data_IF_329164777303
#
_entry.id   IF_329164777303
#
_cell.length_a   1.000
_cell.length_b   1.000
_cell.length_c   1.000
_cell.angle_alpha   90.00
_cell.angle_beta   90.00
_cell.angle_gamma   90.00
#
_symmetry.space_group_name_H-M   'P 1'
#
loop_
_entity.id
_entity.type
_entity.pdbx_description
1 polymer ?
#
# COMPACT_ATOMS: atom_id res chain seq x y z
N UNK A 1 -40.17 24.57 -39.35
CA UNK A 1 -39.90 24.54 -37.87
C UNK A 1 -38.69 23.65 -37.77
N UNK A 2 -37.80 24.62 -37.39
CA UNK A 2 -36.56 24.36 -37.40
C UNK A 2 -36.39 24.07 -36.02
N UNK A 3 -36.10 22.87 -35.58
CA UNK A 3 -36.04 22.03 -34.11
C UNK A 3 -34.61 22.75 -33.85
N UNK A 4 -34.62 23.78 -33.05
CA UNK A 4 -33.11 23.95 -32.60
C UNK A 4 -32.24 23.08 -31.79
N UNK A 5 -31.05 22.85 -32.16
CA UNK A 5 -30.41 22.04 -31.78
C UNK A 5 -29.75 22.53 -30.33
N UNK A 6 -30.64 22.17 -29.39
CA UNK A 6 -29.76 22.11 -27.65
C UNK A 6 -29.08 21.07 -27.73
N UNK A 7 -27.84 22.26 -27.05
CA UNK A 7 -26.61 21.58 -27.15
C UNK A 7 -26.57 20.08 -26.18
N UNK A 8 -25.89 19.04 -26.63
CA UNK A 8 -26.01 17.89 -25.82
C UNK A 8 -25.48 18.08 -24.43
N UNK A 9 -26.18 18.20 -23.36
CA UNK A 9 -25.86 18.38 -22.19
C UNK A 9 -25.71 16.85 -21.00
N UNK A 10 -24.22 16.15 -21.16
CA UNK A 10 -24.44 15.22 -19.81
C UNK A 10 -23.36 15.57 -19.11
N UNK A 11 -24.12 15.36 -17.66
CA UNK A 11 -23.37 15.42 -16.34
C UNK A 11 -23.00 14.12 -15.61
N UNK A 12 -21.55 14.27 -15.03
CA UNK A 12 -21.08 13.05 -14.47
C UNK A 12 -21.61 12.56 -13.63
N UNK A 13 -21.63 11.33 -12.96
CA UNK A 13 -22.07 10.51 -11.86
C UNK A 13 -22.45 11.40 -10.80
N UNK A 14 -22.58 11.78 -9.91
CA UNK A 14 -22.79 12.64 -8.60
C UNK A 14 -21.45 11.97 -7.32
N UNK A 15 -21.42 10.87 -7.41
CA UNK A 15 -20.17 10.02 -6.96
C UNK A 15 -18.77 10.68 -7.28
N UNK A 16 -18.47 11.33 -8.53
CA UNK A 16 -17.50 11.85 -9.05
C UNK A 16 -16.76 13.43 -8.10
N UNK A 17 -18.18 14.02 -7.56
CA UNK A 17 -17.75 14.97 -6.63
C UNK A 17 -17.55 14.58 -5.28
N UNK A 18 -17.31 13.41 -4.94
CA UNK A 18 -16.91 13.05 -3.78
C UNK A 18 -15.19 12.61 -3.54
N UNK A 19 -14.91 13.10 -5.09
CA UNK A 19 -13.29 12.63 -4.95
C UNK A 19 -12.65 13.95 -5.48
N UNK A 20 -11.45 14.37 -4.93
CA UNK A 20 -10.83 15.78 -5.66
C UNK A 20 -9.69 15.18 -6.13
N UNK A 21 -8.84 15.86 -7.05
CA UNK A 21 -7.91 15.42 -7.84
C UNK A 21 -6.06 15.47 -6.45
N UNK A 22 -5.89 14.57 -6.42
CA UNK A 22 -5.52 14.15 -5.73
C UNK A 22 -3.57 14.96 -5.58
N UNK A 23 -3.57 15.86 -4.02
CA UNK A 23 -2.46 16.43 -4.25
C UNK A 23 -1.06 16.22 -4.92
N UNK A 24 -1.04 14.70 -4.52
CA UNK A 24 0.30 14.04 -5.25
C UNK A 24 0.32 14.29 -6.81
N UNK A 25 -1.03 14.29 -7.21
CA UNK A 25 -0.57 14.20 -8.83
C UNK A 25 -0.53 15.93 -9.30
N UNK A 26 -0.60 16.35 -8.37
CA UNK A 26 -0.59 18.24 -9.06
C UNK A 26 1.05 18.34 -8.41
N UNK A 27 1.27 17.78 -7.53
CA UNK A 27 2.84 17.94 -7.57
C UNK A 27 3.80 17.23 -8.70
N UNK A 28 3.37 15.77 -9.11
CA UNK A 28 4.15 15.23 -10.36
C UNK A 28 4.03 15.95 -11.06
N UNK A 29 2.87 16.86 -11.49
CA UNK A 29 2.92 17.34 -12.88
C UNK A 29 3.74 18.80 -12.53
N UNK A 30 3.63 18.90 -11.61
CA UNK A 30 4.87 20.30 -11.10
C UNK A 30 6.38 19.94 -11.20
N UNK A 31 6.95 18.60 -10.93
CA UNK A 31 7.87 18.13 -10.52
C UNK A 31 8.09 17.96 -12.25
N UNK A 32 7.53 17.07 -13.42
CA UNK A 32 7.49 16.90 -14.42
C UNK A 32 7.47 18.06 -15.36
N UNK A 33 6.59 19.49 -15.00
CA UNK A 33 6.99 21.25 -15.30
C UNK A 33 8.63 21.04 -15.06
N UNK A 34 9.10 21.27 -13.98
CA UNK A 34 10.43 21.69 -13.88
C UNK A 34 11.53 20.71 -14.21
N UNK A 35 11.12 19.45 -14.55
CA UNK A 35 12.25 18.48 -15.66
C UNK A 35 12.04 18.87 -16.70
N UNK A 36 11.18 19.13 -17.13
CA UNK A 36 10.71 19.46 -18.65
C UNK A 36 11.37 21.36 -19.05
N UNK A 37 11.90 22.14 -17.70
CA UNK A 37 12.48 22.93 -17.71
C UNK A 37 14.12 23.07 -17.80
N UNK A 38 14.68 21.93 -17.37
CA UNK A 38 15.90 21.11 -17.39
C UNK A 38 16.37 21.45 -15.74
N UNK A 39 15.54 21.52 -14.98
CA UNK A 39 15.83 21.79 -13.31
C UNK A 39 16.66 20.47 -12.81
N UNK A 40 15.79 19.12 -13.13
CA UNK A 40 17.03 17.88 -12.46
C UNK A 40 16.26 17.97 -11.45
N UNK A 41 15.48 17.90 -11.13
CA UNK A 41 14.05 17.38 -9.71
C UNK A 41 14.50 15.24 -9.81
N UNK A 42 15.01 15.66 -8.17
CA UNK A 42 15.12 14.30 -8.27
C UNK A 42 14.28 13.87 -7.01
N UNK A 43 13.21 12.65 -7.44
CA UNK A 43 12.08 12.83 -6.49
C UNK A 43 12.30 11.35 -5.43
N UNK A 44 12.54 12.12 -4.63
CA UNK A 44 11.98 11.12 -2.97
C UNK A 44 10.58 10.66 -2.57
N UNK A 45 9.57 11.28 -3.89
CA UNK A 45 8.26 11.11 -3.27
C UNK A 45 7.43 9.62 -3.18
N UNK A 46 7.96 8.95 -4.63
CA UNK A 46 7.21 7.66 -5.24
C UNK A 46 7.91 6.35 -4.51
N UNK A 47 6.97 5.77 -3.72
CA UNK A 47 7.19 4.44 -3.41
C UNK A 47 6.81 3.50 -4.28
N UNK A 48 7.55 3.68 -5.61
CA UNK A 48 7.44 2.19 -6.78
C UNK A 48 9.19 1.64 -6.67
N UNK A 49 9.57 0.15 -6.46
CA UNK A 49 10.86 -0.18 -6.45
C UNK A 49 11.13 0.02 -7.77
N UNK A 50 12.58 0.17 -7.95
CA UNK A 50 12.89 0.23 -8.85
C UNK A 50 13.88 -0.70 -9.82
N UNK A 51 13.87 -1.76 -8.57
CA UNK A 51 14.92 -2.95 -9.31
C UNK A 51 13.72 -4.10 -10.54
N UNK A 52 14.49 -4.53 -10.93
CA UNK A 52 14.09 -5.85 -11.67
C UNK A 52 13.47 -6.86 -10.77
N UNK A 53 12.02 -7.81 -11.09
CA UNK A 53 12.11 -9.27 -10.00
C UNK A 53 13.41 -10.00 -10.78
N UNK A 54 13.52 -11.21 -10.17
CA UNK A 54 14.41 -11.83 -10.53
C UNK A 54 14.02 -13.02 -11.76
N UNK A 55 15.71 -12.89 -12.07
CA UNK A 55 15.81 -13.38 -13.77
C UNK A 55 14.87 -14.45 -13.84
N UNK A 56 15.39 -15.27 -12.87
CA UNK A 56 13.70 -16.71 -12.96
C UNK A 56 12.81 -16.17 -13.20
N UNK A 57 12.22 -15.39 -12.80
CA UNK A 57 10.57 -14.82 -13.02
C UNK A 57 10.32 -14.61 -14.27
N UNK A 58 11.40 -13.48 -14.82
CA UNK A 58 11.37 -13.04 -16.60
C UNK A 58 11.44 -13.83 -17.24
N UNK A 59 11.99 -14.99 -17.02
CA UNK A 59 12.45 -16.32 -17.91
C UNK A 59 11.35 -16.85 -18.02
N UNK A 60 10.46 -17.23 -16.94
CA UNK A 60 9.14 -18.39 -17.13
C UNK A 60 8.04 -17.31 -17.58
N UNK A 61 7.88 -16.04 -17.37
CA UNK A 61 7.06 -15.51 -18.25
C UNK A 61 7.04 -15.29 -19.93
N UNK A 62 8.11 -15.03 -20.26
CA UNK A 62 8.71 -14.54 -21.38
C UNK A 62 8.68 -16.45 -22.27
N UNK A 63 9.17 -17.35 -22.05
CA UNK A 63 9.26 -18.75 -22.34
C UNK A 63 7.44 -19.08 -22.56
N UNK A 64 6.84 -18.66 -21.17
CA UNK A 64 5.15 -19.24 -21.53
C UNK A 64 4.37 -18.24 -22.35
N UNK A 65 4.61 -17.21 -22.25
CA UNK A 65 4.22 -15.88 -23.50
C UNK A 65 4.18 -16.94 -24.89
N UNK A 66 4.79 -17.76 -25.35
CA UNK A 66 5.34 -17.50 -26.79
C UNK A 66 4.75 -19.13 -27.29
N UNK A 67 3.55 -19.81 -25.68
CA UNK A 67 3.23 -20.99 -26.18
C UNK A 67 2.04 -20.67 -26.87
N UNK A 68 1.90 -21.45 -27.58
CA UNK A 68 0.19 -20.93 -28.61
C UNK A 68 -1.85 -21.37 -27.66
N UNK A 69 -1.04 -21.82 -26.54
CA UNK A 69 -2.08 -21.94 -25.61
C UNK A 69 -2.34 -21.11 -24.79
N UNK A 70 -1.09 -20.09 -24.46
CA UNK A 70 -0.92 -19.32 -23.25
C UNK A 70 -2.09 -18.15 -23.30
N UNK A 71 -3.00 -17.99 -24.58
CA UNK A 71 -3.97 -16.48 -24.51
C UNK A 71 -5.33 -16.61 -24.31
N UNK A 72 -5.78 -18.03 -24.17
CA UNK A 72 -7.13 -18.02 -24.02
C UNK A 72 -7.32 -17.34 -22.46
N UNK A 73 -8.65 -17.08 -22.15
CA UNK A 73 -9.09 -16.38 -21.11
C UNK A 73 -9.12 -17.67 -19.50
N UNK A 74 -8.29 -17.09 -18.80
CA UNK A 74 -8.31 -17.64 -17.46
C UNK A 74 -9.66 -17.55 -16.78
N UNK A 75 -9.27 -18.22 -15.72
CA UNK A 75 -10.24 -18.27 -14.50
C UNK A 75 -10.41 -17.38 -13.82
N UNK A 76 -11.09 -16.44 -13.11
CA UNK A 76 -11.03 -15.40 -12.09
C UNK A 76 -10.46 -15.85 -11.11
N UNK A 77 -11.03 -16.64 -10.47
CA UNK A 77 -10.19 -17.75 -8.76
C UNK A 77 -8.72 -17.98 -9.64
N UNK A 78 -8.32 -17.84 -10.51
CA UNK A 78 -6.72 -17.98 -11.06
C UNK A 78 -6.37 -19.07 -10.90
N UNK A 79 -5.28 -19.76 -11.38
CA UNK A 79 -4.57 -21.51 -12.00
C UNK A 79 -4.50 -21.82 -10.55
N UNK A 80 -4.53 -23.00 -10.51
CA UNK A 80 -3.76 -23.69 -9.42
C UNK A 80 -2.65 -23.36 -9.17
N UNK A 81 -1.60 -23.40 -9.93
CA UNK A 81 -0.15 -23.12 -9.31
C UNK A 81 0.03 -22.17 -8.57
N UNK A 82 -0.55 -21.01 -9.31
CA UNK A 82 -0.69 -19.47 -8.53
C UNK A 82 -1.19 -20.10 -7.30
N UNK A 83 -2.55 -20.40 -7.05
CA UNK A 83 -2.56 -20.81 -5.73
C UNK A 83 -2.32 -21.30 -4.75
N UNK A 84 -1.29 -22.34 -5.58
CA UNK A 84 -0.48 -23.31 -4.58
C UNK A 84 0.77 -22.10 -3.82
N UNK A 85 1.53 -21.95 -5.10
CA UNK A 85 2.52 -21.47 -5.09
C UNK A 85 2.49 -19.75 -3.62
N UNK A 86 0.62 -18.98 -3.71
CA UNK A 86 0.49 -18.44 -2.65
C UNK A 86 0.67 -18.86 -1.07
N UNK A 87 -0.10 -20.24 -1.26
CA UNK A 87 -0.33 -21.09 0.34
C UNK A 87 0.61 -21.26 0.68
N UNK A 88 2.17 -22.02 -0.50
CA UNK A 88 3.34 -22.53 0.15
C UNK A 88 4.14 -21.25 0.47
N UNK A 89 3.92 -19.51 0.15
CA UNK A 89 4.07 -18.63 0.70
C UNK A 89 3.91 -18.28 2.09
N UNK A 90 2.83 -18.38 1.89
CA UNK A 90 2.14 -18.05 3.58
C UNK A 90 2.51 -19.26 4.90
N UNK A 91 2.84 -20.20 3.99
CA UNK A 91 3.12 -21.63 5.10
C UNK A 91 4.96 -20.71 5.66
N UNK A 92 5.66 -21.02 4.42
CA UNK A 92 7.01 -20.72 4.55
C UNK A 92 7.26 -19.48 5.45
N UNK A 93 6.62 -18.18 5.21
CA UNK A 93 7.39 -17.20 5.80
C UNK A 93 6.26 -16.72 7.21
N UNK A 94 5.28 -16.96 7.00
CA UNK A 94 4.27 -16.65 8.40
C UNK A 94 3.93 -17.96 9.16
N UNK A 95 4.38 -19.26 8.72
CA UNK A 95 3.58 -20.59 9.27
C UNK A 95 2.08 -20.73 9.37
N UNK A 96 1.71 -20.05 8.29
CA UNK A 96 0.25 -19.99 8.17
C UNK A 96 -0.46 -20.78 7.15
N UNK A 97 -1.28 -21.98 7.65
CA UNK A 97 -1.70 -22.98 6.81
C UNK A 97 -2.72 -22.36 5.82
N UNK A 98 -3.33 -22.58 4.19
CA UNK A 98 -3.85 -21.97 3.94
C UNK A 98 -4.49 -22.69 2.78
N UNK A 99 -6.07 -23.10 2.36
CA UNK A 99 -6.38 -23.97 1.53
C UNK A 99 -6.08 -23.26 0.09
N UNK A 100 -5.46 -23.61 -0.60
CA UNK A 100 -5.22 -22.87 -2.19
C UNK A 100 -6.28 -22.97 -2.89
N UNK A 101 -7.31 -23.95 -2.74
CA UNK A 101 -8.90 -24.14 -3.80
C UNK A 101 -9.69 -23.10 -3.35
N UNK A 102 -10.16 -22.58 -1.66
CA UNK A 102 -10.82 -22.57 -0.89
C UNK A 102 -10.35 -20.95 -0.45
N UNK A 103 -9.24 -20.32 0.38
CA UNK A 103 -8.95 -19.22 1.58
C UNK A 103 -7.96 -18.32 0.72
N UNK A 104 -7.98 -18.44 -0.89
CA UNK A 104 -7.12 -17.61 -1.08
C UNK A 104 -7.74 -16.69 -2.41
N UNK A 105 -7.66 -15.78 -2.95
CA UNK A 105 -8.03 -15.78 -4.20
C UNK A 105 -6.94 -14.06 -4.69
N UNK A 106 -6.46 -14.49 -5.68
CA UNK A 106 -5.80 -13.68 -6.99
C UNK A 106 -6.40 -12.42 -7.28
N UNK A 107 -5.42 -11.66 -7.39
CA UNK A 107 -5.79 -9.92 -7.52
C UNK A 107 -5.31 -9.57 -8.34
N UNK A 108 -5.44 -8.31 -8.92
CA UNK A 108 -4.72 -7.40 -10.10
C UNK A 108 -4.11 -6.46 -9.02
N UNK A 109 -3.31 -6.70 -7.87
CA UNK A 109 -2.42 -6.16 -7.54
C UNK A 109 -3.55 -5.56 -6.00
N UNK A 110 -3.58 -5.60 -4.67
CA UNK A 110 -3.84 -5.18 -3.47
C UNK A 110 -4.89 -3.90 -3.79
N UNK A 111 -4.71 -3.18 -4.58
CA UNK A 111 -5.74 -1.76 -4.69
C UNK A 111 -7.18 -2.22 -5.40
N UNK A 112 -7.06 -3.25 -6.19
CA UNK A 112 -8.15 -4.08 -6.55
C UNK A 112 -9.37 -4.53 -5.77
N UNK A 113 -8.37 -4.97 -4.94
CA UNK A 113 -9.13 -6.08 -3.83
C UNK A 113 -10.06 -4.69 -2.59
N UNK A 114 -9.42 -3.97 -2.55
CA UNK A 114 -10.10 -2.67 -1.40
C UNK A 114 -11.61 -2.73 -2.50
N UNK A 115 -11.65 -2.22 -3.53
CA UNK A 115 -12.93 -2.07 -4.40
C UNK A 115 -13.75 -3.44 -4.21
N UNK A 116 -13.45 -4.75 -4.21
CA UNK A 116 -13.85 -5.84 -4.30
C UNK A 116 -14.24 -6.51 -2.75
N UNK A 117 -13.99 -6.14 -1.65
CA UNK A 117 -13.62 -6.24 -0.50
C UNK A 117 -15.13 -5.41 0.04
N UNK A 118 -14.96 -3.92 -0.47
CA UNK A 118 -15.48 -2.84 -0.12
C UNK A 118 -17.03 -3.05 -0.70
N UNK A 119 -17.07 -3.31 -1.75
CA UNK A 119 -18.16 -4.24 -2.67
C UNK A 119 -19.53 -5.48 -2.04
N UNK A 120 -18.30 -6.34 -1.49
CA UNK A 120 -18.81 -7.44 -0.93
C UNK A 120 -19.51 -7.35 0.17
N UNK A 121 -19.09 -6.04 0.92
CA UNK A 121 -19.28 -6.43 2.57
C UNK A 121 -19.67 -5.05 2.87
N UNK A 122 -19.70 -4.07 2.15
CA UNK A 122 -20.20 -2.77 2.82
C UNK A 122 -21.12 -1.98 1.93
N UNK A 123 -22.36 -2.00 2.10
CA UNK A 123 -23.13 -1.17 1.57
C UNK A 123 -23.68 0.53 1.78
N UNK A 124 -24.29 1.10 0.67
CA UNK A 124 -24.01 2.84 1.10
C UNK A 124 -24.67 3.05 2.13
N UNK A 125 -23.70 4.20 3.00
CA UNK A 125 -24.53 4.44 3.89
C UNK A 125 -24.45 4.09 5.80
N UNK A 126 -23.31 2.61 5.23
CA UNK A 126 -22.86 1.60 6.21
C UNK A 126 -21.08 2.78 6.39
N UNK A 127 -20.95 1.85 7.48
CA UNK A 127 -19.25 3.14 7.94
C UNK A 127 -18.19 1.87 7.82
N UNK A 128 -17.12 2.74 7.57
CA UNK A 128 -15.81 2.17 7.42
C UNK A 128 -14.75 3.00 8.67
N UNK A 129 -14.00 2.60 9.06
CA UNK A 129 -13.04 2.43 9.70
C UNK A 129 -11.93 3.09 8.88
N UNK A 130 -11.10 3.86 9.35
CA UNK A 130 -10.16 4.59 7.90
C UNK A 130 -8.83 5.07 8.77
N UNK A 131 -7.61 4.41 8.96
CA UNK A 131 -6.64 4.88 9.81
C UNK A 131 -5.94 6.50 9.00
N UNK A 132 -5.44 7.32 10.15
CA UNK A 132 -5.02 8.49 10.17
C UNK A 132 -3.95 8.71 10.95
N UNK A 133 -2.74 8.65 10.37
CA UNK A 133 -2.34 9.00 8.81
C UNK A 133 -2.87 7.58 8.04
N UNK A 134 -3.03 7.19 7.05
CA UNK A 134 -3.28 6.35 6.36
C UNK A 134 -3.07 5.95 4.64
N UNK A 135 -3.49 5.00 3.92
CA UNK A 135 -3.36 5.25 2.68
C UNK A 135 -4.54 5.84 2.27
N UNK A 136 -4.69 6.70 1.43
CA UNK A 136 -5.66 7.60 1.11
C UNK A 136 -6.54 7.17 -0.22
N UNK A 137 -7.08 5.64 -0.39
CA UNK A 137 -6.78 4.90 -1.44
C UNK A 137 -8.44 3.84 -0.13
N UNK A 138 -8.08 3.89 1.09
CA UNK A 138 -9.14 3.47 1.38
C UNK A 138 -10.38 4.33 1.89
N UNK A 139 -9.86 5.90 1.59
CA UNK A 139 -10.90 6.83 1.70
C UNK A 139 -11.38 7.05 1.03
N UNK A 140 -10.87 7.68 -0.37
CA UNK A 140 -11.24 7.86 -1.28
C UNK A 140 -12.32 6.40 -2.40
N UNK A 141 -11.81 5.70 -2.47
CA UNK A 141 -12.42 4.24 -2.68
C UNK A 141 -14.02 4.11 -2.38
N UNK A 142 -13.99 4.14 -0.65
CA UNK A 142 -14.89 3.87 0.17
C UNK A 142 -16.09 5.39 -0.23
N UNK A 143 -15.65 6.31 0.02
CA UNK A 143 -16.74 7.63 -0.84
C UNK A 143 -17.40 7.21 -2.06
N UNK A 144 -16.54 7.03 -3.11
CA UNK A 144 -17.10 6.54 -4.11
C UNK A 144 -18.05 5.63 -4.07
N UNK A 145 -18.01 4.53 -3.04
CA UNK A 145 -19.15 3.61 -3.00
C UNK A 145 -20.21 4.01 -2.36
N UNK A 146 -20.18 4.93 -1.63
CA UNK A 146 -20.99 5.42 -1.08
C UNK A 146 -20.95 5.51 0.70
N UNK A 147 -20.16 5.01 1.41
CA UNK A 147 -19.68 4.31 2.73
C UNK A 147 -19.28 5.75 3.48
N UNK A 148 -19.80 5.77 4.51
CA UNK A 148 -19.16 6.85 5.35
C UNK A 148 -17.94 6.38 5.86
N UNK A 149 -16.77 7.83 5.96
CA UNK A 149 -15.33 7.34 6.33
C UNK A 149 -15.46 8.00 8.18
N UNK A 150 -15.21 7.07 8.39
CA UNK A 150 -15.08 7.23 10.68
C UNK A 150 -13.49 6.90 10.64
N UNK A 151 -12.57 8.10 10.70
CA UNK A 151 -11.86 8.19 10.74
C UNK A 151 -10.81 7.75 12.33
N UNK A 152 -10.09 6.94 12.71
CA UNK A 152 -9.17 6.46 14.21
C UNK A 152 -7.96 6.93 13.98
N UNK A 153 -7.29 8.06 15.15
CA UNK A 153 -5.92 8.05 14.83
C UNK A 153 -4.87 6.94 15.00
N UNK A 154 -3.94 7.25 14.57
CA UNK A 154 -2.24 6.38 14.77
C UNK A 154 -1.86 7.90 15.20
N UNK A 155 -0.97 7.33 16.55
CA UNK A 155 0.00 8.92 17.25
C UNK A 155 1.29 8.08 17.36
N UNK A 156 2.26 9.14 17.40
CA UNK A 156 3.60 8.87 17.54
C UNK A 156 3.68 8.14 18.98
N UNK A 157 3.37 8.83 20.36
CA UNK A 157 3.12 8.44 21.33
C UNK A 157 2.50 7.02 22.01
N UNK A 158 1.71 6.51 20.83
CA UNK A 158 1.53 5.17 20.50
C UNK A 158 1.79 4.27 19.45
N UNK A 159 3.03 5.01 19.63
CA UNK A 159 3.68 4.05 18.41
C UNK A 159 2.92 3.66 17.21
N UNK A 160 2.25 4.54 17.03
CA UNK A 160 1.53 4.02 15.33
C UNK A 160 0.47 3.24 15.43
N UNK A 161 0.00 2.68 16.51
CA UNK A 161 -1.22 1.42 16.76
C UNK A 161 -2.40 2.33 16.94
N UNK A 162 -3.40 1.60 16.64
CA UNK A 162 -5.02 1.84 16.90
C UNK A 162 -4.79 2.70 18.77
N UNK A 163 -5.56 3.36 19.13
CA UNK A 163 -6.12 3.58 20.42
C UNK A 163 -7.04 2.46 20.56
N UNK A 164 -7.11 1.64 21.24
CA UNK A 164 -8.58 0.64 21.57
C UNK A 164 -9.32 1.36 22.30
N UNK A 165 -8.67 2.26 23.38
CA UNK A 165 -9.52 2.90 24.34
C UNK A 165 -10.24 4.37 23.34
N UNK A 166 -10.27 5.05 23.10
CA UNK A 166 -10.60 5.42 21.94
C UNK A 166 -12.18 5.00 20.45
N UNK A 167 -11.69 3.99 20.53
CA UNK A 167 -12.17 2.67 19.37
C UNK A 167 -13.41 2.57 20.23
N UNK A 168 -13.65 2.08 21.53
CA UNK A 168 -14.56 1.59 22.65
C UNK A 168 -15.24 2.94 22.74
N UNK A 169 -14.93 3.97 22.61
CA UNK A 169 -15.80 5.22 22.57
C UNK A 169 -16.94 5.56 21.63
N UNK A 170 -16.41 5.24 20.41
CA UNK A 170 -17.03 5.43 18.91
C UNK A 170 -18.59 4.66 19.05
N UNK A 171 -19.49 5.27 18.49
CA UNK A 171 -20.80 4.41 18.11
C UNK A 171 -20.05 3.61 16.65
N UNK A 172 -19.87 2.51 17.02
CA UNK A 172 -19.69 1.25 16.52
C UNK A 172 -21.07 0.56 15.45
N UNK A 173 -22.01 1.05 15.78
CA UNK A 173 -23.21 0.24 15.40
C UNK A 173 -23.45 0.13 13.54
N UNK A 174 -22.51 1.00 13.00
CA UNK A 174 -22.97 1.08 11.67
C UNK A 174 -21.67 0.67 10.50
N UNK A 175 -20.18 0.16 11.62
CA UNK A 175 -19.48 -0.36 11.06
C UNK A 175 -18.89 -1.50 10.58
N UNK A 176 -18.73 -1.95 9.10
CA UNK A 176 -18.62 -2.93 8.63
C UNK A 176 -17.19 -3.90 8.45
N UNK A 177 -16.17 -2.78 8.37
CA UNK A 177 -15.18 -2.95 7.86
C UNK A 177 -14.02 -2.12 8.63
N UNK A 178 -12.99 -2.80 9.14
CA UNK A 178 -11.76 -1.67 9.92
C UNK A 178 -10.78 -1.71 8.89
N UNK A 179 -10.24 -1.16 8.30
CA UNK A 179 -8.94 -0.84 7.21
C UNK A 179 -7.49 -0.96 8.30
N UNK A 180 -6.79 -1.47 8.25
CA UNK A 180 -5.67 -1.72 8.72
C UNK A 180 -4.04 -2.07 8.06
N UNK A 181 -2.99 -1.15 8.27
CA UNK A 181 -1.91 -1.52 7.30
C UNK A 181 -0.53 -1.66 7.88
N UNK A 182 -0.21 -2.51 7.98
CA UNK A 182 0.99 -3.31 9.48
C UNK A 182 1.80 -4.42 8.02
N UNK A 183 3.27 -3.91 8.14
CA UNK A 183 3.97 -2.64 8.72
C UNK A 183 3.22 -1.40 7.88
N UNK A 184 3.36 -0.25 8.64
CA UNK A 184 2.10 0.78 8.32
C UNK A 184 3.02 2.00 7.46
N UNK A 185 2.01 2.11 6.23
CA UNK A 185 2.83 3.10 5.64
C UNK A 185 1.60 4.09 5.99
N UNK A 186 2.00 5.60 5.99
CA UNK A 186 3.31 6.22 5.82
C UNK A 186 4.42 6.10 7.17
N UNK A 187 3.80 5.16 8.15
CA UNK A 187 4.78 5.90 9.26
C UNK A 187 5.98 4.72 9.50
N UNK A 188 5.99 3.78 8.69
CA UNK A 188 7.11 2.78 8.83
C UNK A 188 6.64 1.87 10.42
N UNK A 189 6.00 1.85 11.18
CA UNK A 189 5.20 1.08 12.13
C UNK A 189 5.09 -0.30 12.20
N UNK A 190 5.69 -1.11 12.50
CA UNK A 190 5.98 -2.65 12.30
C UNK A 190 4.93 -3.05 12.95
N UNK A 191 4.15 -3.93 12.87
CA UNK A 191 2.93 -5.49 13.30
C UNK A 191 4.00 -5.98 14.46
N UNK A 192 3.10 -5.98 15.62
CA UNK A 192 3.34 -7.15 16.79
C UNK A 192 1.69 -7.55 16.94
N UNK A 193 2.52 -9.36 17.60
CA UNK A 193 1.47 -10.67 17.81
C UNK A 193 0.16 -9.61 18.74
N UNK A 194 0.81 -8.82 19.82
CA UNK A 194 -0.02 -8.23 20.68
C UNK A 194 -0.82 -7.24 20.29
N UNK A 195 -0.53 -6.32 19.19
CA UNK A 195 -1.35 -5.52 18.30
C UNK A 195 -2.47 -6.83 17.15
N UNK A 196 -1.95 -7.72 16.90
CA UNK A 196 -3.03 -8.34 15.88
C UNK A 196 -3.94 -9.27 16.56
N UNK A 197 -3.44 -9.65 18.08
CA UNK A 197 -4.61 -10.24 18.97
C UNK A 197 -5.52 -9.42 19.49
N UNK A 198 -5.09 -8.20 19.38
CA UNK A 198 -6.25 -7.16 19.89
C UNK A 198 -7.17 -6.46 19.19
N UNK A 199 -6.50 -6.40 17.81
CA UNK A 199 -7.49 -6.72 16.58
C UNK A 199 -8.35 -7.49 16.25
N UNK A 200 -7.82 -8.29 16.20
CA UNK A 200 -9.07 -9.72 16.14
C UNK A 200 -9.63 -9.66 17.28
N UNK A 201 -9.52 -10.11 18.77
CA UNK A 201 -10.52 -9.30 20.00
C UNK A 201 -11.58 -8.50 19.49
N UNK A 202 -11.12 -6.98 19.18
CA UNK A 202 -12.11 -6.32 18.40
C UNK A 202 -13.14 -6.45 17.59
N UNK A 203 -12.73 -7.03 16.80
CA UNK A 203 -13.09 -7.33 15.30
C UNK A 203 -14.35 -8.47 15.96
N UNK A 204 -14.05 -9.42 16.82
CA UNK A 204 -15.22 -10.15 17.20
C UNK A 204 -15.99 -10.10 18.08
N UNK A 205 -15.54 -8.87 19.24
CA UNK A 205 -16.63 -8.38 19.61
C UNK A 205 -17.71 -7.12 19.28
N UNK A 206 -17.06 -6.74 18.91
CA UNK A 206 -18.03 -5.83 17.47
C UNK A 206 -18.52 -6.24 16.34
N UNK A 207 -18.34 -7.75 16.13
CA UNK A 207 -18.38 -8.12 14.42
C UNK A 207 -18.25 -7.20 13.35
N UNK A 208 -16.91 -6.46 13.21
CA UNK A 208 -16.05 -5.56 12.24
C UNK A 208 -15.48 -6.64 11.88
N UNK A 209 -14.82 -6.75 10.43
CA UNK A 209 -14.26 -7.54 9.46
C UNK A 209 -13.18 -6.49 9.51
N UNK A 210 -11.89 -7.01 10.20
CA UNK A 210 -10.49 -6.34 9.98
C UNK A 210 -10.19 -6.69 8.40
N UNK A 211 -9.31 -5.66 7.94
CA UNK A 211 -9.15 -5.79 6.67
C UNK A 211 -7.43 -5.11 6.61
N UNK A 212 -6.34 -6.62 6.51
CA UNK A 212 -5.29 -5.79 7.08
C UNK A 212 -4.57 -5.97 5.69
N UNK A 213 -3.90 -4.42 5.26
CA UNK A 213 -3.28 -4.89 3.85
C UNK A 213 -1.82 -4.70 4.24
N UNK A 214 -1.26 -6.01 3.51
CA UNK A 214 0.26 -6.25 4.01
C UNK A 214 1.07 -5.96 2.78
N UNK A 215 1.16 -5.58 2.23
CA UNK A 215 2.68 -4.83 1.30
C UNK A 215 3.85 -5.04 1.67
N UNK A 216 4.00 -4.78 2.79
CA UNK A 216 5.48 -4.01 3.30
C UNK A 216 6.25 -5.50 4.13
N UNK A 217 5.50 -6.39 4.45
CA UNK A 217 6.15 -7.29 5.65
C UNK A 217 7.86 -7.82 5.50
N UNK A 218 7.95 -7.87 3.82
CA UNK A 218 9.35 -8.63 3.97
C UNK A 218 10.78 -6.88 3.28
N UNK A 219 10.21 -6.01 3.36
CA UNK A 219 11.21 -4.85 3.46
C UNK A 219 11.35 -4.31 4.65
N UNK A 220 13.09 -4.51 5.12
CA UNK A 220 13.88 -4.28 6.03
C UNK A 220 13.21 -4.72 7.53
N UNK A 221 12.17 -5.65 6.97
CA UNK A 221 11.46 -6.71 8.12
C UNK A 221 12.07 -8.19 8.38
N UNK A 222 13.15 -8.79 9.06
CA UNK A 222 13.34 -10.52 8.96
C UNK A 222 12.25 -11.21 9.64
N UNK A 223 11.58 -10.73 10.30
CA UNK A 223 10.48 -11.06 10.87
C UNK A 223 9.43 -11.19 10.60
N UNK A 224 8.72 -11.01 9.49
CA UNK A 224 7.17 -11.08 9.00
C UNK A 224 6.77 -12.43 9.64
N UNK A 225 5.30 -10.82 9.96
CA UNK A 225 3.58 -11.33 10.89
C UNK A 225 2.83 -11.43 10.07
N UNK A 226 2.19 -12.14 9.82
CA UNK A 226 0.31 -12.46 9.40
C UNK A 226 -0.27 -11.93 10.67
N UNK A 227 -1.41 -11.16 10.33
CA UNK A 227 -2.82 -11.23 11.39
C UNK A 227 -3.42 -12.48 11.60
N UNK A 228 -3.34 -13.23 10.29
CA UNK A 228 -3.79 -14.86 10.46
C UNK A 228 -3.21 -15.82 11.35
N UNK A 229 -1.90 -15.47 12.04
CA UNK A 229 -0.92 -16.02 13.21
C UNK A 229 -2.50 -15.84 14.38
N UNK A 230 -2.64 -14.93 14.39
CA UNK A 230 -3.87 -15.26 15.82
C UNK A 230 -4.91 -16.18 15.63
N UNK A 231 -5.13 -17.24 16.24
CA UNK A 231 -5.82 -18.45 16.46
C UNK A 231 -7.61 -17.35 16.34
N UNK A 232 -8.10 -18.13 15.66
CA UNK A 232 -9.28 -17.37 14.82
C UNK A 232 -9.51 -16.19 14.32
N UNK A 233 -8.34 -15.71 13.58
CA UNK A 233 -8.43 -14.68 12.93
C UNK A 233 -9.09 -14.73 11.44
N UNK A 234 -8.98 -15.58 10.96
CA UNK A 234 -9.97 -16.09 9.46
C UNK A 234 -11.47 -16.21 9.42
N UNK A 235 -12.11 -15.98 10.72
CA UNK A 235 -13.42 -16.16 11.06
C UNK A 235 -13.86 -13.91 10.34
N UNK A 236 -12.62 -13.22 10.90
CA UNK A 236 -13.25 -11.82 10.48
C UNK A 236 -12.14 -11.25 10.41
N UNK A 237 -11.18 -11.77 9.34
CA UNK A 237 -9.92 -11.45 9.18
C UNK A 237 -9.59 -11.37 7.59
N UNK A 238 -9.26 -10.22 7.17
CA UNK A 238 -8.44 -10.72 5.36
C UNK A 238 -7.45 -9.54 5.90
N UNK A 239 -6.83 -10.76 5.31
CA UNK A 239 -5.22 -9.92 4.67
C UNK A 239 -4.59 -9.99 3.40
N UNK A 240 -4.33 -8.81 3.10
CA UNK A 240 -3.92 -8.67 1.33
C UNK A 240 -2.51 -8.61 1.64
N UNK A 241 -2.03 -9.18 0.24
CA UNK A 241 -0.33 -9.42 0.54
C UNK A 241 -0.23 -8.75 -1.49
N UNK A 242 1.00 -8.04 -1.36
CA UNK A 242 1.23 -7.94 -3.03
C UNK A 242 2.57 -7.82 -3.40
N UNK A 243 2.84 -8.42 -4.23
CA UNK A 243 4.16 -8.94 -5.27
C UNK A 243 5.00 -7.35 -5.79
N UNK A 244 3.93 -5.98 -5.78
CA UNK A 244 4.29 -4.94 -5.82
C UNK A 244 6.08 -4.30 -5.12
N UNK A 245 5.92 -4.68 -4.02
CA UNK A 245 7.23 -4.39 -3.19
C UNK A 245 7.85 -5.20 -2.84
N UNK A 246 7.58 -6.36 -1.97
CA UNK A 246 8.56 -7.87 -2.07
C UNK A 246 9.06 -8.61 -3.07
N UNK A 247 8.52 -8.59 -4.39
CA UNK A 247 9.31 -8.85 -5.55
C UNK A 247 9.85 -7.74 -6.15
N UNK A 248 9.32 -6.37 -6.63
CA UNK A 248 9.27 -5.68 -7.33
C UNK A 248 8.76 -5.83 -8.44
N UNK A 249 7.56 -6.15 -8.39
CA UNK A 249 6.43 -6.22 -9.66
C UNK A 249 5.48 -5.27 -9.78
N UNK A 250 6.01 -4.16 -9.41
CA UNK A 250 4.41 -2.98 -8.84
C UNK A 250 3.73 -2.60 -10.36
N UNK A 251 4.53 -2.91 -11.58
CA UNK A 251 4.24 -2.40 -13.00
C UNK A 251 3.00 -4.22 -13.16
N UNK A 252 3.44 -5.55 -12.76
CA UNK A 252 2.91 -6.42 -13.11
C UNK A 252 1.56 -6.68 -12.72
N UNK A 253 1.20 -5.79 -11.76
CA UNK A 253 -0.10 -5.81 -10.85
C UNK A 253 -0.48 -6.95 -10.38
N UNK A 254 0.43 -8.21 -9.61
CA UNK A 254 -0.51 -9.53 -9.02
C UNK A 254 0.02 -9.10 -7.35
N UNK A 255 -1.34 -9.43 -7.20
CA UNK A 255 -1.54 -9.59 -5.45
C UNK A 255 -2.48 -10.78 -5.16
N UNK A 256 -2.89 -10.69 -3.82
CA UNK A 256 -3.74 -11.57 -3.06
C UNK A 256 -4.29 -11.16 -1.67
N UNK A 257 -5.63 -11.70 -1.68
CA UNK A 257 -6.27 -11.72 -0.40
C UNK A 257 -6.55 -13.09 0.26
N UNK A 258 -6.13 -13.38 1.29
CA UNK A 258 -5.92 -14.90 2.00
C UNK A 258 -6.83 -14.46 2.99
N UNK A 259 -8.19 -15.46 3.60
CA UNK A 259 -9.40 -15.28 4.73
C UNK A 259 -9.99 -16.64 4.69
N UNK A 260 -11.10 -16.69 5.14
CA UNK A 260 -12.07 -18.17 5.04
C UNK A 260 -12.47 -18.03 4.08
N UNK A 261 -12.99 -19.25 3.51
CA UNK A 261 -14.13 -20.10 2.14
C UNK A 261 -15.13 -19.01 2.11
N UNK A 262 -15.75 -18.53 3.18
CA UNK A 262 -17.13 -17.59 3.23
C UNK A 262 -17.01 -16.54 2.51
N UNK A 263 -15.63 -15.90 3.39
CA UNK A 263 -15.71 -14.49 2.53
C UNK A 263 -15.15 -14.33 0.88
N UNK A 264 -14.31 -15.28 0.86
CA UNK A 264 -13.83 -15.50 -0.67
C UNK A 264 -14.59 -15.86 -1.69
N UNK A 265 -15.12 -16.74 -1.49
CA UNK A 265 -16.70 -16.83 -2.45
C UNK A 265 -17.65 -15.61 -2.11
N UNK A 266 -17.94 -14.49 -1.77
CA UNK A 266 -18.55 -13.45 -1.72
C UNK A 266 -17.75 -12.55 -2.12
N UNK A 267 -16.41 -12.32 -2.04
CA UNK A 267 -15.32 -11.03 -3.12
C UNK A 267 -15.18 -11.96 -4.03
N UNK A 268 -15.21 -13.01 -4.76
CA UNK A 268 -15.28 -13.86 -6.18
C UNK A 268 -16.62 -13.33 -6.98
N UNK A 269 -17.42 -13.59 -6.21
CA UNK A 269 -19.12 -13.25 -6.86
C UNK A 269 -19.03 -11.82 -7.49
N UNK A 270 -18.27 -10.74 -6.27
CA UNK A 270 -18.06 -9.72 -7.25
C UNK A 270 -17.21 -8.96 -8.44
N UNK A 271 -15.82 -10.18 -7.98
CA UNK A 271 -14.28 -10.11 -8.97
C UNK A 271 -15.17 -10.31 -9.64
N UNK A 272 -15.57 -11.50 -10.45
CA UNK A 272 -16.30 -12.25 -11.67
C UNK A 272 -17.44 -11.50 -12.43
N UNK A 273 -17.95 -10.66 -11.77
CA UNK A 273 -18.66 -9.84 -12.51
C UNK A 273 -18.15 -8.39 -13.11
N UNK A 274 -16.74 -8.07 -12.62
CA UNK A 274 -15.77 -7.03 -12.93
C UNK A 274 -14.79 -7.30 -13.87
N UNK A 275 -14.22 -8.56 -13.86
CA UNK A 275 -13.04 -8.83 -14.34
C UNK A 275 -13.09 -10.60 -14.84
N UNK A 276 -12.14 -10.92 -15.46
CA UNK A 276 -11.44 -12.06 -15.83
C UNK A 276 -10.02 -12.34 -15.17
N UNK A 277 -10.05 -13.70 -15.40
CA UNK A 277 -8.89 -14.24 -14.67
C UNK A 277 -7.42 -13.57 -15.47
N UNK A 278 -6.73 -13.30 -15.12
CA UNK A 278 -5.06 -12.87 -15.53
C UNK A 278 -4.54 -13.59 -16.45
N UNK A 279 -3.66 -12.83 -17.27
CA UNK A 279 -3.01 -13.54 -18.63
C UNK A 279 -2.42 -14.88 -17.76
N UNK A 280 -2.11 -16.21 -18.49
CA UNK A 280 -1.46 -17.45 -18.07
C UNK A 280 0.03 -17.29 -17.59
N UNK A 281 0.75 -16.73 -18.66
CA UNK A 281 1.95 -16.41 -18.36
C UNK A 281 2.60 -15.54 -17.69
N UNK A 282 1.81 -14.56 -16.88
CA UNK A 282 1.98 -13.79 -15.62
C UNK A 282 1.18 -14.61 -14.46
N UNK A 283 0.61 -15.40 -14.62
CA UNK A 283 0.60 -16.09 -13.20
C UNK A 283 0.99 -17.11 -13.10
N UNK A 284 1.67 -18.09 -13.45
CA UNK A 284 2.84 -18.60 -13.79
C UNK A 284 4.60 -18.07 -13.23
N UNK A 285 4.82 -17.18 -14.08
CA UNK A 285 6.01 -16.31 -13.57
C UNK A 285 5.31 -15.39 -11.99
N UNK A 286 4.72 -15.18 -11.67
CA UNK A 286 4.08 -14.84 -10.31
C UNK A 286 4.43 -16.40 -9.02
N UNK A 287 4.00 -17.28 -9.75
CA UNK A 287 3.98 -18.52 -9.12
C UNK A 287 5.45 -18.79 -9.15
N UNK A 288 6.09 -18.76 -9.76
CA UNK A 288 7.85 -18.75 -9.43
C UNK A 288 8.57 -17.94 -8.11
N UNK A 289 8.18 -16.62 -8.89
CA UNK A 289 8.42 -15.48 -7.73
C UNK A 289 8.13 -15.81 -6.52
N UNK A 290 7.24 -16.27 -5.86
CA UNK A 290 7.03 -16.80 -4.79
C UNK A 290 8.48 -18.26 -4.26
N UNK A 291 8.49 -18.61 -4.95
CA UNK A 291 9.47 -19.68 -5.43
C UNK A 291 11.00 -18.89 -4.85
N UNK A 292 10.85 -17.61 -4.94
CA UNK A 292 12.33 -17.04 -4.58
C UNK A 292 13.20 -17.66 -3.67
N UNK A 293 14.41 -18.02 -3.91
CA UNK A 293 15.08 -18.18 -2.36
C UNK A 293 15.38 -17.09 -1.52
N UNK A 294 15.90 -17.45 -0.28
CA UNK A 294 15.87 -16.65 1.26
C UNK A 294 17.11 -15.59 0.31
N UNK A 295 18.11 -15.95 0.10
CA UNK A 295 19.35 -14.98 -0.35
C UNK A 295 18.86 -13.83 -1.19
N UNK A 296 17.59 -14.19 -2.18
CA UNK A 296 17.24 -12.97 -3.61
C UNK A 296 16.53 -12.34 -2.02
N UNK A 297 15.73 -13.10 -1.34
CA UNK A 297 14.94 -11.59 -0.95
C UNK A 297 15.94 -11.05 0.73
N UNK A 298 16.89 -11.30 0.88
CA UNK A 298 17.84 -11.02 1.87
C UNK A 298 18.69 -9.84 0.95
N UNK A 299 18.93 -9.73 -0.18
CA UNK A 299 19.71 -8.74 -1.14
C UNK A 299 18.65 -8.00 -1.78
N UNK A 300 17.41 -8.11 -2.13
CA UNK A 300 16.84 -7.40 -2.52
C UNK A 300 15.66 -6.30 -1.91
N UNK A 301 15.56 -7.16 -0.69
CA UNK A 301 14.55 -6.77 0.52
C UNK A 301 15.10 -6.02 1.34
N UNK A 302 16.40 -6.23 2.29
CA UNK A 302 16.89 -6.02 3.33
C UNK A 302 17.98 -4.72 3.00
N UNK A 303 19.25 -5.88 2.26
CA UNK A 303 21.05 -5.02 2.21
C UNK A 303 20.81 -4.20 1.44
N UNK A 304 19.91 -4.34 -0.07
CA UNK A 304 19.65 -3.10 -0.86
C UNK A 304 19.25 -2.20 -0.06
N UNK A 305 17.52 -2.14 0.74
CA UNK A 305 16.75 -1.09 1.20
C UNK A 305 17.81 -0.75 2.88
N UNK A 306 18.52 -1.38 3.27
CA UNK A 306 19.25 -0.74 4.48
C UNK A 306 20.43 -0.18 3.75
N UNK A 307 21.42 -0.21 2.37
CA UNK A 307 21.88 0.75 2.29
C UNK A 307 21.40 2.23 2.04
N UNK A 308 20.60 2.01 1.01
CA UNK A 308 19.59 3.66 1.13
C UNK A 308 18.98 3.98 1.84
N UNK A 309 18.47 3.50 2.65
CA UNK A 309 18.27 4.05 4.69
C UNK A 309 19.01 4.97 4.92
N UNK A 310 20.32 4.24 4.78
CA UNK A 310 21.22 5.28 5.91
C UNK A 310 21.36 6.61 4.92
N UNK A 311 21.55 6.63 3.55
CA UNK A 311 21.56 7.72 3.17
C UNK A 311 19.96 8.40 3.14
N UNK A 312 18.95 8.22 3.70
CA UNK A 312 17.69 8.57 3.59
C UNK A 312 17.98 9.25 5.29
N UNK A 313 18.27 8.88 6.20
CA UNK A 313 18.32 8.94 7.35
C UNK A 313 19.55 10.01 7.46
N UNK A 314 20.36 10.14 6.71
CA UNK A 314 21.47 11.74 6.81
C UNK A 314 20.42 12.76 6.38
N UNK A 315 19.39 12.51 5.17
CA UNK A 315 18.71 13.51 4.88
C UNK A 315 17.84 14.34 5.89
N UNK A 316 17.30 12.96 6.47
CA UNK A 316 16.06 13.64 7.75
C UNK A 316 17.07 14.10 8.56
N UNK A 317 18.66 13.85 9.21
CA UNK A 317 19.41 14.80 10.42
C UNK A 317 19.18 15.73 9.45
N UNK A 318 19.89 15.56 8.20
CA UNK A 318 20.43 17.30 7.67
C UNK A 318 19.57 18.17 7.68
N UNK A 319 18.07 17.99 7.38
CA UNK A 319 16.33 18.75 7.62
C UNK A 319 16.38 18.77 9.46
N UNK A 320 16.46 18.28 9.82
CA UNK A 320 17.06 18.55 11.06
C UNK A 320 15.47 17.74 11.76
N UNK A 321 15.11 17.02 11.14
CA UNK A 321 13.84 15.65 11.49
C UNK A 321 14.00 15.22 12.48
N UNK A 322 13.30 14.50 13.28
CA UNK A 322 13.05 13.43 14.29
C UNK A 322 12.66 12.29 13.81
N UNK A 323 12.98 10.73 13.81
CA UNK A 323 12.10 9.70 13.54
C UNK A 323 12.58 8.36 14.12
N UNK A 324 11.75 7.84 14.15
CA UNK A 324 12.02 6.04 14.85
C UNK A 324 12.69 5.26 13.94
N UNK A 325 13.96 5.05 14.91
CA UNK A 325 14.88 4.13 14.44
C UNK A 325 14.88 2.27 13.69
N UNK A 326 13.52 2.34 14.08
CA UNK A 326 12.86 0.71 14.36
C UNK A 326 11.79 0.85 13.16
N UNK A 327 11.88 1.61 12.54
CA UNK A 327 10.77 1.52 11.11
C UNK A 327 11.48 0.72 10.41
N UNK A 328 10.30 -0.05 9.58
CA UNK A 328 10.44 -0.69 8.75
C UNK A 328 9.87 -0.52 7.13
N UNK A 329 9.99 -1.54 6.30
CA UNK A 329 8.81 -0.79 5.00
C UNK A 329 9.63 0.15 3.95
N UNK A 330 9.65 0.45 3.52
CA UNK A 330 10.06 1.17 1.82
C UNK A 330 9.96 2.65 2.22
N UNK A 331 9.78 3.59 3.31
CA UNK A 331 9.48 4.45 3.59
C UNK A 331 10.53 5.12 4.76
N UNK A 332 10.91 6.09 4.89
CA UNK A 332 11.33 6.74 6.36
C UNK A 332 10.29 8.20 6.35
N UNK A 333 9.59 7.87 7.63
CA UNK A 333 8.93 9.04 8.29
C UNK A 333 9.40 9.90 9.11
N UNK A 334 8.88 10.65 9.15
CA UNK A 334 10.29 11.91 10.33
C UNK A 334 9.62 13.21 10.52
N UNK A 335 9.30 13.63 11.65
CA UNK A 335 8.89 14.67 12.20
C UNK A 335 9.54 15.83 11.69
N UNK A 336 9.05 16.91 11.22
CA UNK A 336 10.01 18.16 11.42
C UNK A 336 9.96 19.21 12.62
N UNK A 337 10.88 19.83 12.25
CA UNK A 337 11.40 20.89 13.72
C UNK A 337 10.57 22.19 13.90
N UNK A 338 10.03 21.83 14.80
CA UNK A 338 9.14 23.00 14.93
C UNK A 338 9.05 24.46 15.10
N UNK A 339 10.28 24.96 14.47
CA UNK A 339 10.81 26.59 13.74
C UNK A 339 9.78 26.29 12.64
N UNK A 340 9.60 25.14 11.92
CA UNK A 340 8.52 25.46 10.55
C UNK A 340 7.30 25.62 10.76
N UNK A 341 6.39 26.13 10.18
CA UNK A 341 5.23 26.89 10.89
C UNK A 341 4.35 25.33 10.24
N UNK A 342 4.47 24.83 8.80
CA UNK A 342 4.27 23.79 8.67
C UNK A 342 4.83 22.79 7.68
N UNK A 343 4.57 21.52 7.25
CA UNK A 343 5.24 20.49 6.51
C UNK A 343 5.27 21.30 5.08
N UNK A 344 4.88 21.54 4.85
CA UNK A 344 4.61 22.29 3.38
C UNK A 344 5.92 23.36 3.10
N UNK A 345 6.09 24.27 3.98
CA UNK A 345 7.29 25.35 4.21
C UNK A 345 8.47 24.45 3.74
N UNK A 346 8.89 23.46 4.67
CA UNK A 346 10.07 22.52 4.71
C UNK A 346 10.12 21.76 3.29
N UNK A 347 8.91 21.17 2.98
CA UNK A 347 8.85 20.86 1.42
C UNK A 347 8.42 21.37 0.04
N UNK A 348 8.26 22.55 0.13
CA UNK A 348 8.35 23.79 -0.94
C UNK A 348 9.61 24.07 -0.73
N UNK A 349 10.52 24.40 0.25
CA UNK A 349 11.56 25.01 0.11
C UNK A 349 12.92 23.85 -0.19
N UNK A 350 12.70 22.86 -0.17
CA UNK A 350 13.37 21.59 -0.58
C UNK A 350 13.38 21.35 -2.04
N UNK A 351 11.93 21.84 -2.22
CA UNK A 351 11.83 21.47 -4.12
C UNK A 351 12.35 22.71 -4.37
N UNK A 352 11.73 23.53 -4.15
CA UNK A 352 12.30 24.61 -5.55
C UNK A 352 13.93 25.24 -4.99
N UNK A 353 14.38 24.98 -3.70
CA UNK A 353 15.84 25.80 -3.61
C UNK A 353 16.94 24.10 -3.93
N UNK A 354 16.34 23.38 -3.42
CA UNK A 354 17.47 21.73 -3.48
C UNK A 354 17.45 20.79 -4.64
N UNK A 355 15.84 21.22 -5.36
CA UNK A 355 15.68 20.42 -6.56
C UNK A 355 15.58 18.98 -6.27
N UNK A 356 14.66 19.20 -5.29
CA UNK A 356 14.35 17.70 -4.56
C UNK A 356 13.10 17.55 -3.71
N UNK A 357 12.26 16.43 -4.57
CA UNK A 357 10.90 16.33 -4.10
C UNK A 357 11.11 14.93 -3.00
N UNK A 358 10.35 15.68 -1.81
CA UNK A 358 10.10 15.02 -0.29
C UNK A 358 8.66 15.24 -0.17
N UNK A 359 7.94 14.02 0.24
CA UNK A 359 6.53 14.02 0.17
C UNK A 359 5.92 14.44 1.77
N UNK A 360 5.14 15.48 1.63
CA UNK A 360 4.39 16.09 2.56
C UNK A 360 3.58 14.55 3.62
N UNK A 361 3.85 14.88 4.76
CA UNK A 361 2.92 13.97 5.61
C UNK A 361 1.30 14.14 5.48
N UNK A 362 0.42 15.49 5.33
CA UNK A 362 -0.32 16.01 5.66
C UNK A 362 -2.04 15.12 4.89
N UNK A 363 -0.74 14.80 3.23
CA UNK A 363 -1.58 13.81 2.31
C UNK A 363 -1.93 12.44 2.65
N UNK A 364 -1.65 12.06 3.74
CA UNK A 364 -1.73 10.54 4.28
C UNK A 364 -2.82 10.69 5.41
N UNK A 365 -3.31 12.12 5.87
CA UNK A 365 -4.35 12.29 6.69
C UNK A 365 -3.87 13.92 7.79
N UNK A 366 -4.73 14.09 8.83
CA UNK A 366 -4.12 15.23 9.42
C UNK A 366 -2.90 14.86 10.15
N UNK A 367 -3.26 13.67 10.98
CA UNK A 367 -1.89 13.62 11.60
C UNK A 367 -0.69 13.95 11.21
N UNK A 368 -0.79 13.47 9.79
CA UNK A 368 0.39 13.82 8.91
C UNK A 368 1.58 15.32 8.95
N UNK A 369 0.42 16.07 9.55
CA UNK A 369 0.63 17.39 8.93
C UNK A 369 2.20 18.18 9.48
N UNK A 370 2.89 17.54 10.52
CA UNK A 370 3.94 17.33 11.06
C UNK A 370 4.79 16.63 10.48
N UNK A 371 4.80 15.83 9.55
CA UNK A 371 5.94 15.10 9.18
C UNK A 371 6.15 14.99 7.73
N UNK A 372 7.48 14.66 7.56
CA UNK A 372 7.95 14.25 6.29
C UNK A 372 8.01 12.80 5.82
N UNK A 373 7.81 12.44 4.68
CA UNK A 373 8.01 11.09 4.17
C UNK A 373 8.93 10.79 3.11
N UNK A 374 9.87 10.00 3.32
CA UNK A 374 11.23 9.81 2.38
C UNK A 374 11.19 8.49 1.41
N UNK A 375 11.07 8.37 0.71
CA UNK A 375 10.79 6.51 -0.39
C UNK A 375 12.29 6.33 -0.37
N UNK A 376 12.51 5.04 -0.28
CA UNK A 376 13.66 4.68 -0.18
C UNK A 376 14.20 4.08 -1.61
N UNK A 377 13.04 4.09 -2.43
CA UNK A 377 12.95 3.39 -4.14
C UNK A 377 13.96 3.95 -4.88
N UNK A 378 14.60 5.12 -4.65
CA UNK A 378 15.53 5.78 -5.66
C UNK A 378 16.99 5.38 -5.04
N UNK A 379 17.78 5.20 -6.46
CA UNK A 379 18.85 4.53 -6.70
C UNK A 379 20.52 5.14 -5.35
N UNK A 380 20.97 4.70 -4.94
CA UNK A 380 22.13 5.23 -4.02
C UNK A 380 22.65 6.88 -3.92
N UNK A 381 23.29 6.55 -6.30
CA UNK A 381 23.73 8.04 -6.34
C UNK A 381 22.26 9.15 -6.52
N UNK A 382 21.51 8.88 -6.43
CA UNK A 382 20.37 9.83 -6.22
C UNK A 382 20.37 10.13 -5.13
N UNK A 383 20.37 9.37 -4.23
CA UNK A 383 20.07 9.85 -2.71
C UNK A 383 21.48 10.35 -2.11
N UNK A 384 22.10 10.25 -2.86
CA UNK A 384 23.30 10.92 -2.18
C UNK A 384 23.84 12.38 -3.39
N UNK A 385 23.39 12.51 -4.21
CA UNK A 385 23.35 13.89 -4.80
C UNK A 385 21.80 14.53 -4.00
N UNK A 386 21.33 13.93 -3.61
CA UNK A 386 19.90 14.66 -2.95
C UNK A 386 20.49 15.27 -1.46
N UNK A 387 21.17 14.44 -1.16
CA UNK A 387 21.19 14.55 0.12
C UNK A 387 22.56 16.06 0.20
N UNK A 388 23.55 15.23 -0.84
CA UNK A 388 24.34 17.35 -1.09
C UNK A 388 24.10 18.59 -1.36
N UNK A 389 22.65 17.98 -2.17
CA UNK A 389 21.81 19.66 -2.78
C UNK A 389 21.19 19.96 -1.25
N UNK A 390 20.64 19.20 -0.42
CA UNK A 390 19.84 19.49 0.75
C UNK A 390 20.98 20.14 1.91
N UNK A 391 22.20 19.67 1.94
CA UNK A 391 23.27 19.81 2.65
C UNK A 391 23.54 21.55 2.46
N UNK A 392 23.12 21.66 0.68
CA UNK A 392 23.97 22.71 0.31
C UNK A 392 23.07 24.20 0.61
N UNK A 393 21.73 24.08 1.26
CA UNK A 393 20.81 25.01 1.52
C UNK A 393 19.95 24.61 3.11
N UNK A 394 20.54 23.80 3.45
CA UNK A 394 20.85 24.05 4.87
C UNK A 394 21.83 24.61 5.86
N UNK A 395 22.98 24.94 5.33
CA UNK A 395 24.23 25.64 5.69
C UNK A 395 24.14 26.61 5.50
N UNK A 396 23.30 27.43 5.01
CA UNK A 396 23.66 28.82 4.26
C UNK A 396 22.95 29.70 5.39
#
# INVERSE_FOLDING_TARGET
MQKENQPYKIEPASRLSHVSEYYFSRKLKEVARMNAEGKNVISLGIGSPDMPPSEETINVLCENARKPDAHGYQPTVGIPELRKAMADWYKRWYNVDLDPATEIQPLIGSKEGILHVTLALVNPGDQVLVPNPGYPTYTSLNKILGSEIVNYNLREDNHWQPDFEELEKMDLSRVKIMWTNYPNMPTGANATMELYEKLVDFARRHQIVIVNDNPYSFILNRKPISILNVPGAKECCIEFNSMSKSHNMPGWRVGMLATNATFVQWILKIKSNIDSGTFRPLQLAAAQAYHNSTEWHEEANIQTYARRRKLAEEIMHTLGCTFDPEQVGMFLWGRIPDHYADVEELTEKVLHEARVFITPGFIFGSNGKRYIRISLCAKEPQLEEALKRIQAIMNK
#
